data_IF_045688063220
#
_entry.id   IF_045688063220
#
_cell.length_a   1.000
_cell.length_b   1.000
_cell.length_c   1.000
_cell.angle_alpha   90.00
_cell.angle_beta   90.00
_cell.angle_gamma   90.00
#
_symmetry.space_group_name_H-M   'P 1'
#
loop_
_entity.id
_entity.type
_entity.pdbx_description
1 polymer ?
#
# COMPACT_ATOMS: atom_id res chain seq x y z
N UNK A 1 5.77 -4.70 6.18
CA UNK A 1 4.88 -3.89 5.57
C UNK A 1 3.44 -4.93 5.91
N UNK A 2 2.21 -3.66 5.82
CA UNK A 2 0.86 -4.76 6.43
C UNK A 2 0.73 -5.53 4.91
N UNK A 3 -0.26 -6.85 5.37
CA UNK A 3 -0.78 -7.29 4.28
C UNK A 3 -1.85 -6.81 3.79
N UNK A 4 -2.95 -6.40 4.54
CA UNK A 4 -3.91 -6.09 4.10
C UNK A 4 -3.83 -4.49 3.51
N UNK A 5 -4.53 -3.98 2.60
CA UNK A 5 -4.86 -2.88 2.06
C UNK A 5 -5.52 -1.89 3.11
N UNK A 6 -4.75 -0.47 3.50
CA UNK A 6 -5.56 0.16 4.47
C UNK A 6 -7.48 0.99 4.21
N UNK A 7 -7.38 0.63 2.52
CA UNK A 7 -8.53 1.43 1.80
C UNK A 7 -9.53 0.09 2.24
N UNK A 8 -9.81 -1.12 1.56
CA UNK A 8 -10.72 -2.06 1.45
C UNK A 8 -10.10 -3.38 2.02
N UNK A 9 -9.00 -3.43 2.33
CA UNK A 9 -8.15 -4.95 3.00
C UNK A 9 -8.35 -5.90 2.18
N UNK A 10 -7.80 -5.50 0.79
CA UNK A 10 -7.35 -6.11 -0.36
C UNK A 10 -5.97 -6.99 0.21
N UNK A 11 -5.97 -8.10 -0.14
CA UNK A 11 -4.68 -9.13 0.50
C UNK A 11 -3.10 -8.40 -0.76
N UNK A 12 -2.68 -7.38 -0.24
CA UNK A 12 -1.55 -6.86 -0.99
C UNK A 12 -0.34 -7.84 -0.72
N UNK A 13 0.16 -9.27 -0.77
CA UNK A 13 0.58 -10.16 -0.90
C UNK A 13 0.01 -10.79 -2.40
N UNK A 14 -1.25 -10.81 -2.72
CA UNK A 14 -1.44 -11.16 -3.86
C UNK A 14 -1.96 -10.08 -5.20
N UNK A 15 -2.38 -9.10 -4.60
CA UNK A 15 -2.59 -8.21 -5.64
C UNK A 15 -1.38 -6.72 -5.80
N UNK A 16 -0.42 -7.09 -4.64
CA UNK A 16 0.34 -5.73 -4.33
C UNK A 16 1.49 -5.84 -5.45
N UNK A 17 1.55 -4.99 -6.26
CA UNK A 17 2.88 -4.74 -6.95
C UNK A 17 3.66 -3.64 -6.79
N UNK A 18 5.27 -4.18 -6.48
CA UNK A 18 5.94 -2.97 -6.07
C UNK A 18 6.80 -2.82 -7.05
N UNK A 19 7.13 -0.87 -7.28
CA UNK A 19 7.83 -0.54 -8.55
C UNK A 19 8.59 0.16 -7.91
N UNK A 20 10.24 0.01 -8.03
CA UNK A 20 10.75 0.65 -7.45
C UNK A 20 10.82 1.24 -5.35
N UNK A 21 10.31 2.09 -5.19
CA UNK A 21 9.64 2.58 -4.05
C UNK A 21 7.77 2.78 -4.08
N UNK A 22 7.41 2.45 -4.74
CA UNK A 22 5.88 2.54 -4.87
C UNK A 22 4.88 0.92 -5.00
N UNK A 23 4.28 0.53 -3.83
CA UNK A 23 3.19 -0.06 -3.80
C UNK A 23 2.04 0.07 -4.68
N UNK A 24 1.72 -0.34 -5.43
CA UNK A 24 0.56 -0.40 -6.00
C UNK A 24 -0.87 -1.68 -5.73
N UNK A 25 -1.67 -1.34 -5.13
CA UNK A 25 -2.72 -2.59 -5.43
C UNK A 25 -3.95 -2.56 -6.33
N UNK A 26 -3.19 -3.70 -7.30
CA UNK A 26 -3.75 -4.11 -8.55
C UNK A 26 -5.18 -4.00 -8.47
N UNK A 27 -5.89 -4.39 -7.46
CA UNK A 27 -7.59 -4.81 -7.07
C UNK A 27 -8.49 -2.93 -7.17
N UNK A 28 -7.38 -2.31 -6.74
CA UNK A 28 -8.17 -1.41 -6.53
C UNK A 28 -7.28 0.40 -6.94
N UNK A 29 -6.22 0.23 -7.70
CA UNK A 29 -5.44 1.52 -8.12
C UNK A 29 -4.81 2.58 -7.30
N UNK A 30 -4.72 1.50 -6.31
CA UNK A 30 -4.44 2.21 -4.16
C UNK A 30 -3.18 2.21 -4.43
N UNK A 31 -1.92 3.46 -4.38
CA UNK A 31 -0.34 3.60 -4.13
C UNK A 31 0.05 4.14 -3.14
N UNK A 32 1.10 3.42 -2.60
CA UNK A 32 1.89 4.12 -1.71
C UNK A 32 3.46 3.73 -1.24
N UNK A 33 3.94 5.21 -0.92
CA UNK A 33 4.98 4.72 -1.06
C UNK A 33 5.41 4.41 0.17
N UNK A 34 6.29 3.30 -0.21
CA UNK A 34 6.92 2.35 0.75
C UNK A 34 8.23 2.79 1.66
N UNK A 35 8.90 3.93 1.12
CA UNK A 35 9.79 4.57 2.25
C UNK A 35 9.02 5.01 3.26
N UNK A 36 7.98 5.73 3.48
CA UNK A 36 7.52 6.34 4.62
C UNK A 36 5.73 6.06 4.61
N UNK A 37 5.11 4.91 4.11
CA UNK A 37 4.35 4.43 4.08
C UNK A 37 3.07 5.46 3.74
N UNK A 38 3.68 6.86 3.04
CA UNK A 38 2.39 7.63 2.50
C UNK A 38 1.79 6.94 1.41
N UNK A 39 0.33 7.32 1.37
CA UNK A 39 -0.75 7.21 0.66
C UNK A 39 -0.52 8.24 -0.38
N UNK A 40 -0.13 7.82 -1.93
CA UNK A 40 0.06 8.43 -2.72
C UNK A 40 -1.48 8.58 -3.58
N UNK A 41 -2.51 8.10 -3.26
CA UNK A 41 -3.87 8.17 -3.96
C UNK A 41 -4.68 9.01 -3.08
N UNK A 42 -4.73 9.14 -1.86
CA UNK A 42 -5.57 9.95 -1.42
C UNK A 42 -4.68 10.11 0.11
N UNK A 43 -5.61 11.12 0.85
CA UNK A 43 -4.87 11.63 2.05
C UNK A 43 -5.95 10.58 3.30
N UNK A 44 -4.98 10.00 4.55
CA UNK A 44 -5.86 9.77 5.83
C UNK A 44 -5.58 7.79 5.74
N UNK A 45 -5.10 7.31 4.61
CA UNK A 45 -5.20 5.66 4.65
C UNK A 45 -3.51 5.45 4.24
N UNK A 46 -2.56 5.73 5.25
CA UNK A 46 -1.28 5.48 5.07
C UNK A 46 -1.42 3.89 5.12
N UNK A 47 0.10 3.39 4.97
CA UNK A 47 -0.01 1.49 4.70
C UNK A 47 1.25 1.72 5.62
N UNK A 48 1.61 1.03 6.90
CA UNK A 48 2.39 0.90 7.62
C UNK A 48 3.24 -0.24 6.93
N UNK A 49 4.42 1.08 6.17
CA UNK A 49 5.58 0.18 5.58
C UNK A 49 6.90 -0.83 6.48
N UNK A 50 6.66 -0.29 7.43
CA UNK A 50 7.63 -1.60 8.32
C UNK A 50 7.14 -2.26 9.53
N UNK A 51 7.80 -3.33 9.97
CA UNK A 51 7.19 -3.80 11.36
C UNK A 51 7.47 -2.72 12.52
N UNK A 52 6.48 -2.64 13.34
CA UNK A 52 6.76 -2.09 14.74
C UNK A 52 7.55 -2.63 15.75
#
# INVERSE_FOLDING_TARGET
IQRRCPHLKADLSKFGVVEGSTLTCNLHGWQWNLTNGRCLTTKGHELRSAKL
#
